data_IF_716348549999
#
_entry.id   IF_716348549999
#
_cell.length_a   1.000
_cell.length_b   1.000
_cell.length_c   1.000
_cell.angle_alpha   90.00
_cell.angle_beta   90.00
_cell.angle_gamma   90.00
#
_symmetry.space_group_name_H-M   'P 1'
#
loop_
_entity.id
_entity.type
_entity.pdbx_description
1 polymer ?
#
# COMPACT_ATOMS: atom_id res chain seq x y z
N UNK A 1 62.08 51.78 -14.24
CA UNK A 1 60.96 50.98 -15.27
C UNK A 1 59.85 50.73 -13.81
N UNK A 2 58.74 50.89 -14.06
CA UNK A 2 56.96 51.25 -13.45
C UNK A 2 56.34 50.62 -14.59
N UNK A 3 55.70 49.53 -13.62
CA UNK A 3 54.40 49.04 -14.28
C UNK A 3 53.03 49.28 -13.43
N UNK A 4 52.30 49.12 -13.70
CA UNK A 4 51.07 49.95 -12.71
C UNK A 4 50.47 48.49 -12.44
N UNK A 5 50.26 48.02 -11.42
CA UNK A 5 48.76 46.83 -11.45
C UNK A 5 47.30 47.92 -11.21
N UNK A 6 46.77 47.12 -12.19
CA UNK A 6 45.35 48.03 -12.04
C UNK A 6 44.28 46.66 -11.70
N UNK A 7 43.71 46.37 -10.51
CA UNK A 7 43.14 45.64 -9.99
C UNK A 7 41.72 46.49 -10.68
N UNK A 8 40.82 45.39 -11.35
CA UNK A 8 39.22 45.73 -11.87
C UNK A 8 38.24 45.24 -10.34
N UNK A 9 37.81 45.49 -9.32
CA UNK A 9 36.96 45.56 -8.86
C UNK A 9 35.33 45.69 -9.56
N UNK A 10 34.89 44.47 -9.91
CA UNK A 10 33.54 44.92 -10.66
C UNK A 10 32.38 44.14 -9.43
N UNK A 11 32.04 45.41 -8.72
CA UNK A 11 30.71 45.52 -8.19
C UNK A 11 29.28 45.12 -9.10
N UNK A 12 28.86 43.70 -8.76
CA UNK A 12 27.60 43.71 -8.98
C UNK A 12 26.86 43.93 -8.38
N UNK A 13 26.21 45.00 -9.02
CA UNK A 13 24.51 44.90 -8.09
C UNK A 13 23.52 44.31 -8.54
N UNK A 14 22.61 43.41 -7.89
CA UNK A 14 21.97 42.37 -8.13
C UNK A 14 20.43 43.32 -7.58
N UNK A 15 19.55 42.88 -8.41
CA UNK A 15 18.19 43.80 -8.46
C UNK A 15 17.67 42.91 -6.83
N UNK A 16 17.61 43.06 -6.12
CA UNK A 16 16.14 42.28 -4.78
C UNK A 16 14.86 42.55 -5.73
N UNK A 17 14.22 41.36 -6.28
CA UNK A 17 13.17 41.46 -7.04
C UNK A 17 12.11 40.77 -5.66
N UNK A 18 11.58 41.63 -4.67
CA UNK A 18 10.74 41.39 -4.06
C UNK A 18 9.35 40.45 -4.51
N UNK A 19 9.19 39.04 -4.63
CA UNK A 19 7.92 38.60 -5.63
C UNK A 19 7.37 38.19 -4.51
N UNK A 20 6.43 39.54 -4.27
CA UNK A 20 4.83 39.32 -3.48
C UNK A 20 4.34 37.96 -3.68
N UNK A 21 4.47 36.87 -2.99
CA UNK A 21 4.05 35.38 -2.96
C UNK A 21 2.19 35.46 -2.92
N UNK A 22 1.44 35.55 -3.43
CA UNK A 22 0.06 35.21 -3.66
C UNK A 22 -0.21 34.12 -2.79
N UNK A 23 -0.90 33.72 -1.83
CA UNK A 23 -1.37 32.80 -1.40
C UNK A 23 -2.57 32.18 -1.77
N UNK A 24 -2.60 31.61 -2.60
CA UNK A 24 -3.12 30.81 -3.19
C UNK A 24 -4.31 29.85 -2.29
N UNK A 25 -5.80 29.80 -2.58
CA UNK A 25 -6.44 29.77 -1.51
C UNK A 25 -6.59 28.08 -1.67
N UNK A 26 -6.39 27.43 -0.51
CA UNK A 26 -6.27 25.95 -0.27
C UNK A 26 -7.44 25.83 -0.32
N UNK A 27 -7.96 24.81 -1.08
CA UNK A 27 -9.05 23.88 -1.45
C UNK A 27 -9.05 22.84 -0.07
N UNK A 28 -9.80 23.34 1.02
CA UNK A 28 -10.00 22.27 1.66
C UNK A 28 -10.27 20.46 0.86
N UNK A 29 -8.99 19.85 0.58
CA UNK A 29 -9.39 18.86 1.04
C UNK A 29 -10.69 17.84 1.40
N UNK A 30 -11.58 17.75 0.97
CA UNK A 30 -12.72 16.76 1.69
C UNK A 30 -11.71 15.64 1.24
N UNK A 31 -11.63 15.47 2.95
CA UNK A 31 -10.87 14.05 3.64
C UNK A 31 -12.64 13.09 3.39
N UNK A 32 -12.25 12.38 2.40
CA UNK A 32 -13.63 10.82 2.17
C UNK A 32 -13.69 10.52 3.68
N UNK A 33 -14.26 10.27 4.43
CA UNK A 33 -14.68 9.71 5.55
C UNK A 33 -14.12 8.33 4.80
N UNK A 34 -13.03 7.64 5.43
CA UNK A 34 -12.65 6.28 5.14
C UNK A 34 -13.21 5.81 6.14
N UNK A 35 -13.59 4.65 5.53
CA UNK A 35 -14.52 3.80 6.63
C UNK A 35 -13.30 2.95 7.90
N UNK A 36 -13.64 3.32 8.95
CA UNK A 36 -13.14 3.25 10.76
C UNK A 36 -12.98 1.48 10.37
N UNK A 37 -13.67 0.86 9.59
CA UNK A 37 -13.61 -0.83 9.66
C UNK A 37 -13.33 -1.32 8.67
N UNK A 38 -12.98 -2.46 8.67
CA UNK A 38 -12.30 -3.26 7.76
C UNK A 38 -13.23 -4.04 7.08
N UNK A 39 -13.09 -3.73 5.52
CA UNK A 39 -14.23 -5.38 4.30
C UNK A 39 -14.15 -6.72 5.05
N UNK A 40 -13.08 -7.03 5.32
CA UNK A 40 -12.86 -8.25 5.63
C UNK A 40 -12.90 -8.70 6.85
N UNK A 41 -13.64 -7.55 7.66
CA UNK A 41 -14.04 -7.93 9.08
C UNK A 41 -14.77 -6.94 9.82
N UNK A 42 -16.37 -6.35 9.20
CA UNK A 42 -16.50 -5.64 9.08
C UNK A 42 -17.18 -4.76 10.55
N UNK A 43 -16.64 -5.75 11.55
CA UNK A 43 -17.08 -5.15 12.95
C UNK A 43 -15.32 -4.70 13.79
N UNK A 44 -14.44 -5.08 13.01
CA UNK A 44 -12.98 -4.70 13.35
C UNK A 44 -12.81 -3.10 12.78
N UNK A 45 -12.23 -2.27 13.97
CA UNK A 45 -11.75 -1.10 13.56
C UNK A 45 -9.93 -1.31 12.65
N UNK A 46 -10.24 -0.78 11.71
CA UNK A 46 -8.71 -0.84 11.18
C UNK A 46 -7.73 0.05 12.26
N UNK A 47 -6.62 -0.62 12.20
CA UNK A 47 -5.57 -0.42 13.07
C UNK A 47 -5.97 -1.47 14.50
N UNK A 48 -6.58 -1.97 14.57
CA UNK A 48 -6.56 -2.65 15.87
C UNK A 48 -6.73 -4.42 15.83
N UNK A 49 -6.30 -4.96 16.58
CA UNK A 49 -6.35 -6.22 16.66
C UNK A 49 -7.24 -7.05 16.20
N UNK A 50 -6.86 -8.02 14.65
CA UNK A 50 -7.84 -8.45 14.21
C UNK A 50 -7.74 -9.94 14.30
N UNK A 51 -8.01 -10.43 15.82
CA UNK A 51 -8.18 -11.81 16.08
C UNK A 51 -8.83 -12.49 15.40
N UNK A 52 -7.77 -13.68 14.86
CA UNK A 52 -8.74 -15.26 13.96
C UNK A 52 -10.08 -15.57 14.52
N UNK A 53 -9.98 -15.51 15.63
CA UNK A 53 -11.63 -16.05 15.41
C UNK A 53 -12.47 -15.33 15.28
N UNK A 54 -12.67 -13.88 15.02
CA UNK A 54 -13.41 -12.95 14.48
C UNK A 54 -13.33 -13.20 12.89
N UNK A 55 -12.24 -14.11 12.09
CA UNK A 55 -12.74 -14.22 10.86
C UNK A 55 -13.31 -15.50 10.73
N UNK A 56 -12.65 -16.16 11.36
CA UNK A 56 -13.67 -17.63 11.64
C UNK A 56 -15.30 -17.36 11.97
N UNK A 57 -15.72 -16.77 12.52
CA UNK A 57 -16.93 -16.29 12.85
C UNK A 57 -17.42 -15.72 11.90
N UNK A 58 -16.75 -14.89 10.97
CA UNK A 58 -17.62 -14.62 9.44
C UNK A 58 -17.78 -16.15 8.61
N UNK A 59 -17.45 -17.43 8.72
CA UNK A 59 -17.88 -18.43 7.80
C UNK A 59 -18.69 -19.06 8.94
N UNK A 60 -18.92 -19.32 9.95
CA UNK A 60 -19.16 -20.24 10.72
C UNK A 60 -21.09 -20.20 10.86
N UNK A 61 -21.75 -19.44 9.93
CA UNK A 61 -22.95 -19.38 9.69
C UNK A 61 -22.69 -20.75 8.89
N UNK A 62 -23.77 -21.52 8.34
CA UNK A 62 -24.10 -22.81 7.61
C UNK A 62 -24.50 -22.18 6.50
N UNK A 63 -23.44 -21.70 5.61
CA UNK A 63 -23.76 -20.47 4.35
C UNK A 63 -23.92 -22.03 3.29
N UNK A 64 -25.21 -22.36 2.59
CA UNK A 64 -25.13 -23.00 1.68
C UNK A 64 -23.79 -22.85 0.44
N UNK A 65 -23.69 -23.88 0.03
CA UNK A 65 -22.62 -23.64 -1.03
C UNK A 65 -22.54 -22.70 -2.36
N UNK A 66 -24.26 -23.06 -2.65
CA UNK A 66 -24.69 -21.91 -3.55
C UNK A 66 -25.08 -20.14 -3.05
N UNK A 67 -24.94 -19.77 -1.96
CA UNK A 67 -24.95 -18.68 -1.35
C UNK A 67 -23.72 -18.32 -1.09
N UNK A 68 -22.67 -19.39 -1.10
CA UNK A 68 -21.20 -18.50 -1.37
C UNK A 68 -20.96 -18.25 -2.62
N UNK A 69 -21.33 -19.04 -3.36
CA UNK A 69 -21.01 -18.45 -5.16
C UNK A 69 -21.72 -17.90 -5.59
N UNK A 70 -22.79 -17.36 -5.18
CA UNK A 70 -23.72 -16.23 -5.23
C UNK A 70 -23.60 -14.77 -4.60
N UNK A 71 -22.81 -15.04 -3.49
CA UNK A 71 -22.16 -13.68 -2.72
C UNK A 71 -21.10 -13.30 -3.52
N UNK A 72 -19.89 -14.46 -4.16
CA UNK A 72 -18.93 -14.18 -4.54
C UNK A 72 -19.42 -13.18 -5.85
N UNK A 73 -19.99 -14.12 -6.52
CA UNK A 73 -20.24 -13.41 -8.12
C UNK A 73 -20.92 -12.09 -7.60
N UNK A 74 -22.07 -11.78 -6.75
CA UNK A 74 -22.50 -10.25 -6.97
C UNK A 74 -21.35 -9.44 -6.38
N UNK A 75 -20.39 -9.56 -5.42
CA UNK A 75 -19.49 -8.94 -5.04
C UNK A 75 -18.16 -8.80 -5.81
N UNK A 76 -17.91 -10.02 -6.37
CA UNK A 76 -16.95 -9.70 -7.89
C UNK A 76 -17.66 -8.92 -9.15
N UNK A 77 -19.35 -8.84 -9.68
CA UNK A 77 -19.70 -8.30 -10.37
C UNK A 77 -19.72 -6.51 -10.01
N UNK A 78 -20.46 -6.24 -8.52
CA UNK A 78 -20.29 -5.34 -7.97
C UNK A 78 -18.57 -4.55 -8.06
N UNK A 79 -17.25 -4.95 -7.95
CA UNK A 79 -16.59 -4.91 -7.91
C UNK A 79 -15.98 -4.06 -9.28
N UNK A 80 -16.34 -5.40 -10.41
CA UNK A 80 -15.54 -4.82 -11.88
C UNK A 80 -16.34 -3.32 -12.34
N UNK A 81 -17.74 -3.02 -11.77
CA UNK A 81 -18.14 -1.94 -11.84
C UNK A 81 -17.17 -0.77 -11.00
N UNK A 82 -16.88 -1.42 -9.84
CA UNK A 82 -16.68 0.16 -9.35
C UNK A 82 -14.83 0.20 -8.98
N UNK A 83 -14.20 -0.84 -10.14
CA UNK A 83 -12.82 -0.89 -10.35
C UNK A 83 -12.22 0.53 -11.41
N UNK A 84 -13.20 0.81 -12.12
CA UNK A 84 -13.60 2.31 -13.04
C UNK A 84 -13.44 3.02 -12.03
N UNK A 85 -13.49 3.41 -10.82
CA UNK A 85 -13.97 4.14 -9.41
C UNK A 85 -12.67 4.08 -8.58
N UNK A 86 -12.28 5.32 -8.16
CA UNK A 86 -11.49 5.94 -7.11
C UNK A 86 -11.05 5.28 -5.77
N UNK A 87 -12.40 4.22 -5.59
CA UNK A 87 -12.83 3.61 -4.82
C UNK A 87 -11.81 2.73 -3.85
N UNK A 88 -10.70 3.20 -2.82
CA UNK A 88 -9.49 2.94 -2.28
C UNK A 88 -10.52 1.99 -1.03
N UNK A 89 -10.51 0.46 -0.75
CA UNK A 89 -10.80 -0.40 0.34
C UNK A 89 -9.67 -0.46 1.40
N UNK A 90 -10.39 -0.93 2.80
CA UNK A 90 -9.59 -0.99 3.67
C UNK A 90 -10.08 -2.46 4.08
N UNK A 91 -8.60 -2.86 3.98
CA UNK A 91 -8.60 -3.98 4.28
C UNK A 91 -7.59 -4.74 5.49
N UNK A 92 -8.17 -5.35 6.45
CA UNK A 92 -7.12 -5.61 7.56
C UNK A 92 -6.18 -6.90 7.32
N UNK A 93 -4.68 -7.02 8.60
CA UNK A 93 -4.22 -8.18 7.83
C UNK A 93 -4.54 -8.84 9.75
N UNK A 94 -4.86 -10.27 9.15
CA UNK A 94 -5.08 -11.28 10.60
C UNK A 94 -3.87 -10.96 11.44
N UNK A 95 -4.48 -11.07 12.76
CA UNK A 95 -3.38 -11.03 14.09
C UNK A 95 -2.58 -10.20 13.98
N UNK A 96 -2.87 -9.30 13.55
CA UNK A 96 -1.76 -7.46 13.55
C UNK A 96 -2.68 -6.55 13.87
N UNK A 97 -2.37 -5.35 14.02
CA UNK A 97 -2.67 -3.66 13.89
C UNK A 97 -2.40 -3.51 12.05
N UNK A 98 -1.77 -3.96 11.64
CA UNK A 98 -1.38 -3.64 10.06
C UNK A 98 -2.99 -3.77 9.17
N UNK A 99 -3.15 -2.95 8.26
CA UNK A 99 -4.21 -3.00 7.29
C UNK A 99 -3.59 -2.39 6.18
N UNK A 100 -4.21 -2.50 5.11
CA UNK A 100 -4.35 -1.78 4.12
C UNK A 100 -5.24 -1.17 3.53
N UNK A 101 -4.72 0.22 2.55
CA UNK A 101 -5.88 1.00 2.15
C UNK A 101 -5.62 0.57 0.76
N UNK A 102 -6.41 -0.47 -0.41
CA UNK A 102 -5.69 -1.10 -1.46
C UNK A 102 -6.92 -0.39 -2.77
N UNK A 103 -6.25 -0.02 -3.85
CA UNK A 103 -7.38 0.21 -4.55
C UNK A 103 -6.57 -1.12 -6.29
N UNK A 104 -7.50 -1.34 -6.84
CA UNK A 104 -7.18 -2.24 -8.19
C UNK A 104 -7.21 -1.64 -9.24
N UNK A 105 -5.94 -1.85 -10.15
CA UNK A 105 -5.81 -0.78 -11.12
C UNK A 105 -5.93 -1.53 -12.41
N UNK A 106 -6.34 -3.25 -12.52
CA UNK A 106 -6.39 -3.57 -13.77
C UNK A 106 -6.24 -5.51 -12.79
N UNK A 107 -7.63 -5.91 -13.59
CA UNK A 107 -7.36 -7.31 -13.46
C UNK A 107 -6.59 -8.08 -14.32
N UNK A 108 -5.73 -8.60 -14.09
CA UNK A 108 -4.70 -9.82 -14.68
C UNK A 108 -5.12 -10.93 -14.75
N UNK A 109 -5.36 -11.95 -15.62
CA UNK A 109 -5.58 -13.67 -15.76
C UNK A 109 -4.05 -13.67 -15.24
N UNK A 110 -4.38 -15.35 -14.38
CA UNK A 110 -3.38 -15.80 -14.16
C UNK A 110 -2.59 -15.94 -12.26
N UNK A 111 -2.60 -17.24 -11.78
CA UNK A 111 -1.69 -17.04 -10.95
C UNK A 111 -0.32 -16.44 -10.28
N UNK A 112 0.09 -16.20 -11.69
CA UNK A 112 1.49 -15.19 -11.52
C UNK A 112 1.70 -13.91 -10.09
N UNK A 113 0.28 -13.43 -9.98
CA UNK A 113 0.47 -12.33 -8.99
C UNK A 113 0.30 -12.83 -7.75
N UNK A 114 -0.27 -14.08 -7.08
CA UNK A 114 -0.31 -14.56 -5.97
C UNK A 114 0.68 -15.42 -5.42
N UNK A 115 1.23 -16.31 -6.30
CA UNK A 115 2.34 -16.81 -6.75
C UNK A 115 3.62 -15.82 -6.29
N UNK A 116 4.38 -14.96 -7.00
CA UNK A 116 4.64 -13.81 -6.74
C UNK A 116 4.58 -13.03 -5.74
N UNK A 117 3.16 -12.53 -4.71
CA UNK A 117 3.08 -12.11 -3.39
C UNK A 117 3.53 -13.46 -2.74
N UNK A 118 3.23 -14.64 -2.87
CA UNK A 118 3.41 -15.87 -1.74
C UNK A 118 4.91 -15.88 -1.56
N UNK A 119 5.78 -16.43 -2.76
CA UNK A 119 7.19 -16.32 -2.69
C UNK A 119 7.87 -14.96 -1.75
N UNK A 120 7.44 -13.64 -2.24
CA UNK A 120 7.98 -12.19 -1.37
C UNK A 120 7.82 -12.53 0.05
N UNK A 121 6.24 -12.93 0.14
CA UNK A 121 6.28 -13.39 1.94
C UNK A 121 6.44 -14.80 2.75
N UNK A 122 7.26 -15.75 1.17
CA UNK A 122 8.29 -16.87 1.69
C UNK A 122 9.56 -16.47 2.48
N UNK A 123 10.04 -15.35 1.62
CA UNK A 123 11.67 -14.71 1.65
C UNK A 123 11.82 -13.83 3.03
N UNK A 124 10.42 -12.76 2.73
CA UNK A 124 10.38 -12.05 4.26
C UNK A 124 10.55 -13.16 5.52
N UNK A 125 9.59 -14.01 5.98
CA UNK A 125 9.50 -14.47 6.73
C UNK A 125 10.90 -15.23 7.21
N UNK A 126 11.55 -15.90 5.79
CA UNK A 126 12.51 -16.30 6.27
C UNK A 126 13.89 -15.29 6.58
N UNK A 127 14.07 -14.09 6.03
CA UNK A 127 14.56 -13.40 6.42
C UNK A 127 14.98 -12.81 8.30
N UNK A 128 12.83 -12.74 8.07
CA UNK A 128 12.53 -12.41 10.02
C UNK A 128 13.17 -13.85 10.76
N UNK A 129 13.17 -15.04 10.65
CA UNK A 129 13.45 -16.04 11.13
C UNK A 129 14.75 -15.99 11.34
N UNK A 130 15.89 -15.70 10.28
CA UNK A 130 17.04 -15.76 10.89
C UNK A 130 17.78 -14.63 11.23
N UNK A 131 17.55 -13.37 10.65
CA UNK A 131 17.43 -12.15 10.92
C UNK A 131 17.26 -11.48 12.69
N UNK A 132 15.82 -11.58 12.12
CA UNK A 132 14.81 -10.68 13.59
C UNK A 132 14.06 -9.74 12.61
N UNK A 133 12.84 -9.23 13.11
CA UNK A 133 11.94 -8.54 12.61
C UNK A 133 13.01 -6.88 12.71
N UNK A 134 13.04 -6.11 11.87
CA UNK A 134 13.35 -4.60 11.67
C UNK A 134 12.79 -4.08 10.97
N UNK A 135 14.02 -2.82 10.12
CA UNK A 135 13.51 -1.89 9.30
C UNK A 135 14.02 -2.28 8.14
N UNK A 136 13.14 -2.66 7.33
CA UNK A 136 13.25 -2.36 5.57
C UNK A 136 14.57 -2.24 5.17
N UNK A 137 15.08 -2.69 4.85
CA UNK A 137 16.66 -2.47 4.27
C UNK A 137 16.50 -0.96 3.59
N UNK A 138 17.34 0.06 3.71
CA UNK A 138 17.24 1.44 3.29
C UNK A 138 15.52 1.68 2.79
N UNK A 139 14.78 1.13 3.32
CA UNK A 139 13.15 1.66 3.52
C UNK A 139 12.58 1.63 2.06
N UNK A 140 13.04 0.37 1.36
CA UNK A 140 12.44 -0.09 0.07
C UNK A 140 12.68 -1.67 -0.32
N UNK A 141 11.56 -2.26 -0.31
CA UNK A 141 11.40 -3.75 -0.65
C UNK A 141 11.07 -3.69 -2.43
N UNK A 142 12.05 -4.65 -3.20
CA UNK A 142 11.44 -4.58 -4.64
C UNK A 142 12.12 -5.88 -4.96
N UNK A 143 10.83 -6.89 -5.38
CA UNK A 143 11.09 -8.17 -6.06
C UNK A 143 10.37 -8.42 -7.49
N UNK A 144 11.10 -9.16 -8.52
CA UNK A 144 10.41 -9.33 -10.07
C UNK A 144 9.79 -10.94 -9.47
N UNK A 145 9.33 -11.57 -9.89
CA UNK A 145 8.76 -12.87 -9.47
C UNK A 145 8.21 -13.62 -11.11
N UNK A 146 7.16 -14.20 -10.91
CA UNK A 146 6.73 -15.13 -12.19
C UNK A 146 6.06 -14.33 -13.03
N UNK A 147 6.11 -14.08 -14.66
CA UNK A 147 5.81 -13.46 -15.55
C UNK A 147 5.75 -12.52 -15.42
N UNK A 148 7.06 -11.68 -14.83
CA UNK A 148 7.23 -10.22 -14.88
C UNK A 148 6.77 -9.49 -13.57
N UNK A 149 5.89 -10.08 -12.95
CA UNK A 149 5.29 -9.42 -12.11
C UNK A 149 5.68 -9.26 -10.77
N UNK A 150 5.92 -7.57 -10.18
CA UNK A 150 6.97 -7.09 -9.62
C UNK A 150 5.88 -6.90 -8.26
N UNK A 151 6.59 -6.73 -6.73
CA UNK A 151 5.96 -6.98 -6.06
C UNK A 151 7.30 -5.43 -5.42
N UNK A 152 6.63 -4.15 -5.09
CA UNK A 152 7.64 -3.31 -4.35
C UNK A 152 6.82 -2.57 -3.28
N UNK A 153 7.39 -2.16 -1.71
CA UNK A 153 7.31 -1.52 -0.92
C UNK A 153 7.91 -0.38 -0.62
N UNK A 154 7.53 0.57 0.12
CA UNK A 154 8.59 2.02 0.10
C UNK A 154 8.02 2.46 1.64
N UNK A 155 8.95 3.14 2.33
CA UNK A 155 8.53 3.85 3.77
C UNK A 155 7.61 4.96 3.02
N UNK A 156 7.21 5.29 3.89
CA UNK A 156 6.12 6.67 3.83
C UNK A 156 6.43 8.02 4.86
N UNK A 157 6.51 8.93 4.62
CA UNK A 157 6.72 10.22 5.58
C UNK A 157 7.26 10.20 6.25
N UNK A 158 8.77 9.23 6.32
CA UNK A 158 9.58 9.16 7.44
C UNK A 158 9.20 8.50 8.06
N UNK A 159 8.23 7.58 8.38
CA UNK A 159 7.39 6.36 9.29
C UNK A 159 8.33 5.41 8.14
N UNK A 160 8.85 4.26 8.87
CA UNK A 160 9.47 3.67 9.14
C UNK A 160 8.52 2.02 9.02
N UNK A 161 8.94 1.10 7.47
CA UNK A 161 8.11 -0.45 7.05
C UNK A 161 9.42 -0.85 8.12
N UNK A 162 8.54 -2.03 8.65
CA UNK A 162 9.54 -3.21 9.34
C UNK A 162 9.13 -4.43 8.42
N UNK A 163 9.82 -5.83 8.35
CA UNK A 163 9.42 -6.51 7.45
C UNK A 163 8.49 -7.59 8.20
N UNK A 164 8.12 -7.28 9.19
CA UNK A 164 7.28 -8.35 9.92
C UNK A 164 5.83 -7.49 9.37
N UNK A 165 5.61 -5.88 9.41
CA UNK A 165 4.77 -5.28 8.72
C UNK A 165 4.30 -5.36 7.27
N UNK A 166 5.55 -5.28 6.88
CA UNK A 166 5.24 -5.58 5.00
C UNK A 166 4.95 -7.00 4.43
N UNK A 167 5.11 -8.27 5.22
CA UNK A 167 4.50 -9.59 5.48
C UNK A 167 3.34 -9.30 5.68
N UNK A 168 2.48 -8.81 7.08
CA UNK A 168 1.06 -8.61 7.55
C UNK A 168 0.70 -7.80 5.83
N UNK A 169 1.15 -6.79 5.35
CA UNK A 169 0.88 -6.12 4.14
C UNK A 169 0.37 -6.94 3.19
N UNK A 170 1.27 -7.85 2.84
CA UNK A 170 1.16 -8.49 1.51
C UNK A 170 0.29 -9.88 1.53
N UNK A 171 0.18 -9.98 2.88
CA UNK A 171 -0.91 -11.27 3.85
C UNK A 171 -2.20 -10.47 3.24
N UNK A 172 -2.64 -9.50 3.65
CA UNK A 172 -3.95 -8.67 3.44
C UNK A 172 -4.29 -8.54 1.36
N UNK A 173 -2.99 -8.06 1.03
CA UNK A 173 -3.39 -8.18 -0.51
C UNK A 173 -3.79 -9.35 -1.09
N UNK A 174 -3.05 -10.37 -0.08
CA UNK A 174 -3.29 -11.76 -0.81
C UNK A 174 -4.93 -12.13 -0.92
N UNK A 175 -4.84 -11.98 0.42
CA UNK A 175 -6.27 -11.77 0.84
C UNK A 175 -7.99 -11.44 0.69
N UNK A 176 -7.36 -10.23 -0.39
CA UNK A 176 -8.14 -9.33 -0.76
C UNK A 176 -8.10 -9.61 -2.28
N UNK A 177 -7.34 -10.39 -2.86
CA UNK A 177 -7.17 -10.72 -4.60
C UNK A 177 -7.84 -12.05 -4.51
N UNK A 178 -8.18 -12.72 -3.45
CA UNK A 178 -8.75 -13.92 -3.35
C UNK A 178 -10.53 -13.75 -3.40
N UNK A 179 -10.63 -12.98 -2.85
CA UNK A 179 -11.84 -12.18 -2.95
C UNK A 179 -12.83 -11.56 -4.40
N UNK A 180 -11.65 -11.02 -4.87
CA UNK A 180 -11.79 -9.80 -5.68
C UNK A 180 -11.27 -10.00 -7.01
N UNK A 181 -10.83 -10.85 -6.99
CA UNK A 181 -9.37 -11.30 -8.34
C UNK A 181 -7.96 -10.54 -8.13
N UNK A 182 -7.34 -11.62 -8.86
CA UNK A 182 -6.10 -11.13 -9.27
C UNK A 182 -5.80 -9.78 -10.21
N UNK A 183 -4.65 -8.84 -9.95
CA UNK A 183 -4.39 -7.31 -10.46
C UNK A 183 -3.82 -6.71 -9.92
N UNK A 184 -2.91 -5.99 -10.80
CA UNK A 184 -1.88 -4.91 -10.88
C UNK A 184 -3.14 -3.86 -9.61
N UNK A 185 -2.25 -3.56 -8.42
CA UNK A 185 -3.14 -3.20 -7.60
C UNK A 185 -1.75 -2.27 -7.19
N UNK A 186 -2.15 -0.33 -6.59
CA UNK A 186 -1.61 -0.12 -5.42
C UNK A 186 -2.17 0.00 -4.01
N UNK A 187 -1.09 0.08 -3.05
CA UNK A 187 -1.83 0.06 -1.89
C UNK A 187 -0.87 0.97 -0.72
N UNK A 188 -1.85 1.60 0.50
CA UNK A 188 -0.91 2.31 1.44
C UNK A 188 -0.72 1.36 2.66
N UNK A 189 0.06 1.30 3.41
CA UNK A 189 0.29 0.28 4.17
C UNK A 189 0.40 1.16 6.13
N UNK A 190 -0.66 0.59 6.77
CA UNK A 190 -0.81 0.85 8.07
C UNK A 190 -0.25 0.52 8.81
N UNK A 191 0.59 0.59 10.27
CA UNK A 191 0.06 -0.14 11.28
C UNK A 191 -0.52 0.39 12.40
N UNK A 192 -1.69 0.28 13.13
CA UNK A 192 -2.04 1.16 13.72
C UNK A 192 -3.01 2.47 13.37
N UNK A 193 -2.58 3.63 13.85
CA UNK A 193 -2.55 4.70 13.24
C UNK A 193 -2.16 4.93 12.46
N UNK A 194 -0.73 4.64 11.84
CA UNK A 194 0.11 5.47 10.91
C UNK A 194 0.35 4.45 9.91
N UNK A 195 0.55 5.39 8.51
CA UNK A 195 0.90 5.46 7.66
C UNK A 195 2.60 4.76 7.59
N UNK A 196 3.18 3.77 7.46
CA UNK A 196 4.18 3.73 7.35
C UNK A 196 4.82 3.00 6.04
N UNK A 197 4.10 2.75 4.96
CA UNK A 197 4.61 2.29 3.60
C UNK A 197 3.48 2.33 2.39
N UNK A 198 4.11 2.41 1.80
CA UNK A 198 3.11 2.37 0.07
C UNK A 198 3.64 1.17 -0.72
N UNK A 199 2.75 0.47 -1.60
CA UNK A 199 3.08 -0.74 -2.29
C UNK A 199 2.43 -0.82 -3.34
N UNK A 200 2.89 -1.65 -4.14
CA UNK A 200 2.34 -1.74 -5.77
C UNK A 200 2.47 -3.40 -5.94
N UNK A 201 1.69 -4.20 -6.96
CA UNK A 201 1.86 -4.85 -7.55
C UNK A 201 1.11 -5.13 -9.17
N UNK A 202 2.35 -4.93 -9.68
CA UNK A 202 1.95 -5.06 -11.37
C UNK A 202 2.62 -6.00 -11.75
N UNK A 203 2.65 -5.63 -13.58
CA UNK A 203 3.50 -6.34 -14.19
C UNK A 203 4.76 -5.26 -14.76
N UNK A 204 6.19 -5.92 -14.63
CA UNK A 204 6.70 -5.00 -15.23
C UNK A 204 6.52 -4.93 -16.61
N UNK A 205 7.19 -3.54 -17.07
CA UNK A 205 7.62 -3.71 -18.58
C UNK A 205 8.28 -3.58 -19.07
#
# INVERSE_FOLDING_TARGET
MRVLRTSILVALLQPIAVTMSSALPFTDSTIASRSTFCHNAPKTIAGSMLNVRSLLMASDGSVSETAILRRTASMQSAHVRRVNGDNAMVWCAGNSRTYIVIKLASMLAGESIPSTINIARGIISTYIRVVGDGPVTNGRYEMVGLGGVQVMARNADNHQLTWGVLSAALAAVLDYMRVFGNGAATFNIFDGTHMVGQGTVQVSR
#
